data_IF_285430783235
#
_entry.id   IF_285430783235
#
_cell.length_a   1.000
_cell.length_b   1.000
_cell.length_c   1.000
_cell.angle_alpha   90.00
_cell.angle_beta   90.00
_cell.angle_gamma   90.00
#
_symmetry.space_group_name_H-M   'P 1'
#
loop_
_entity.id
_entity.type
_entity.pdbx_description
1 polymer ?
#
# COMPACT_ATOMS: atom_id res chain seq x y z
N UNK A 1 -17.03 -10.41 9.41
CA UNK A 1 -15.78 -11.15 9.91
C UNK A 1 -15.08 -10.18 10.75
N UNK A 2 -14.08 -11.49 11.33
CA UNK A 2 -13.49 -10.49 12.52
C UNK A 2 -12.40 -10.90 11.84
N UNK A 3 -11.70 -9.76 11.66
CA UNK A 3 -10.17 -9.23 10.77
C UNK A 3 -9.56 -9.57 11.67
N UNK A 4 -8.34 -10.18 11.13
CA UNK A 4 -7.08 -10.77 12.31
C UNK A 4 -6.33 -9.64 11.56
N UNK A 5 -5.75 -8.87 10.80
CA UNK A 5 -5.22 -7.94 10.46
C UNK A 5 -5.33 -6.43 10.61
N UNK A 6 -6.98 -6.19 10.42
CA UNK A 6 -7.47 -4.77 10.25
C UNK A 6 -8.44 -4.73 11.45
N UNK A 7 -8.52 -3.43 11.93
CA UNK A 7 -9.68 -2.99 12.28
C UNK A 7 -10.17 -1.73 12.04
N UNK A 8 -11.75 -1.82 11.50
CA UNK A 8 -12.24 -0.31 10.94
C UNK A 8 -13.17 -0.55 12.21
N UNK A 9 -13.07 1.07 12.02
CA UNK A 9 -13.55 2.24 13.01
C UNK A 9 -14.04 3.04 12.15
N UNK A 10 -15.87 3.11 12.43
CA UNK A 10 -16.65 4.12 11.76
C UNK A 10 -16.46 5.57 12.61
N UNK A 11 -15.72 6.82 11.76
CA UNK A 11 -16.13 7.42 12.73
C UNK A 11 -16.70 9.17 11.98
N UNK A 12 -17.72 9.16 12.44
CA UNK A 12 -18.42 10.11 11.60
C UNK A 12 -19.15 9.53 10.31
N UNK A 13 -18.84 10.10 9.07
CA UNK A 13 -19.12 9.52 7.60
C UNK A 13 -18.00 9.08 7.04
N UNK A 14 -16.55 8.78 7.74
CA UNK A 14 -15.34 7.57 7.03
C UNK A 14 -15.13 6.86 7.94
N UNK A 15 -14.80 5.78 7.43
CA UNK A 15 -13.76 4.63 7.69
C UNK A 15 -12.79 4.79 7.82
N UNK A 16 -12.37 4.31 8.99
CA UNK A 16 -10.99 4.57 9.68
C UNK A 16 -10.42 2.90 9.56
N UNK A 17 -9.36 2.18 8.43
CA UNK A 17 -8.75 1.17 8.41
C UNK A 17 -7.73 1.34 9.05
N UNK A 18 -7.73 0.43 10.35
CA UNK A 18 -6.10 0.29 11.00
C UNK A 18 -5.11 -0.85 10.96
N UNK A 19 -4.02 -1.27 10.26
CA UNK A 19 -3.34 -2.18 10.25
C UNK A 19 -2.76 -2.23 11.79
N UNK A 20 -3.08 -3.59 11.97
CA UNK A 20 -2.97 -4.05 13.37
C UNK A 20 -2.08 -5.13 13.89
N UNK A 21 -0.99 -5.09 12.46
CA UNK A 21 0.42 -6.45 13.16
C UNK A 21 1.73 -5.20 13.22
N UNK A 22 1.67 -4.68 14.27
CA UNK A 22 2.88 -3.65 15.33
C UNK A 22 3.96 -4.37 15.21
N UNK A 23 4.32 -4.91 15.38
CA UNK A 23 5.33 -6.08 16.11
C UNK A 23 6.13 -6.94 14.94
N UNK A 24 4.99 -7.37 13.53
CA UNK A 24 5.97 -7.54 12.49
C UNK A 24 5.85 -5.75 11.48
N UNK A 25 5.74 -4.59 12.25
CA UNK A 25 5.73 -3.46 10.77
C UNK A 25 4.13 -3.57 10.20
N UNK A 26 3.40 -4.13 10.45
CA UNK A 26 2.43 -4.30 9.31
C UNK A 26 2.75 -4.60 8.06
N UNK A 27 3.72 -5.44 7.98
CA UNK A 27 3.98 -6.15 6.71
C UNK A 27 2.57 -6.92 6.25
N UNK A 28 2.71 -6.21 4.79
CA UNK A 28 1.22 -7.38 3.70
C UNK A 28 1.62 -8.12 3.19
N UNK A 29 0.90 -9.36 4.04
CA UNK A 29 0.45 -10.49 3.43
C UNK A 29 -0.80 -10.77 2.57
N UNK A 30 -1.04 -11.88 2.32
CA UNK A 30 -2.35 -12.56 1.39
C UNK A 30 -3.09 -12.37 2.16
N UNK A 31 -3.25 -12.49 3.45
CA UNK A 31 -5.06 -12.73 4.35
C UNK A 31 -5.34 -10.53 4.63
N UNK A 32 -4.08 -10.49 4.81
CA UNK A 32 -4.20 -8.57 5.16
C UNK A 32 -4.87 -7.68 3.68
N UNK A 33 -4.28 -8.50 2.19
CA UNK A 33 -4.74 -8.03 0.95
C UNK A 33 -6.28 -8.68 1.08
N UNK A 34 -6.81 -9.61 1.20
CA UNK A 34 -7.84 -10.25 1.43
C UNK A 34 -8.69 -9.50 1.83
N UNK A 35 -8.35 -9.20 3.04
CA UNK A 35 -9.26 -8.19 4.10
C UNK A 35 -9.78 -6.93 4.02
N UNK A 36 -8.59 -6.58 3.31
CA UNK A 36 -8.40 -5.19 2.74
C UNK A 36 -9.44 -4.95 1.63
N UNK A 37 -9.44 -5.75 0.72
CA UNK A 37 -10.18 -5.93 -0.33
C UNK A 37 -11.88 -5.98 -0.27
N UNK A 38 -12.06 -6.69 1.06
CA UNK A 38 -13.98 -7.23 1.13
C UNK A 38 -14.27 -5.96 2.58
N UNK A 39 -13.17 -5.19 2.58
CA UNK A 39 -13.39 -3.87 3.35
C UNK A 39 -13.59 -2.85 2.65
N UNK A 40 -12.99 -2.66 1.46
CA UNK A 40 -13.61 -1.88 0.46
C UNK A 40 -14.72 -2.39 -0.65
N UNK A 41 -15.02 -3.12 -0.19
CA UNK A 41 -16.69 -3.77 -0.68
C UNK A 41 -17.79 -3.40 -0.14
N UNK A 42 -17.56 -3.90 1.35
CA UNK A 42 -18.33 -3.51 2.09
C UNK A 42 -18.34 -1.63 2.14
N UNK A 43 -17.31 -0.97 2.70
CA UNK A 43 -17.34 0.67 2.42
C UNK A 43 -18.13 0.84 0.76
N UNK A 44 -17.81 -0.15 0.06
CA UNK A 44 -18.34 0.96 -1.36
C UNK A 44 -20.17 0.65 -1.57
N UNK A 45 -20.41 -0.27 -0.43
CA UNK A 45 -21.98 -0.72 -0.51
C UNK A 45 -22.86 0.63 0.83
N UNK A 46 -21.84 0.50 1.34
CA UNK A 46 -22.25 1.46 2.71
C UNK A 46 -22.47 2.67 2.42
N UNK A 47 -23.85 3.30 2.14
CA UNK A 47 -24.17 5.24 1.86
C UNK A 47 -23.88 5.90 2.81
N UNK A 48 -23.50 5.15 4.45
CA UNK A 48 -23.52 5.95 5.52
C UNK A 48 -22.18 6.06 5.81
N UNK A 49 -21.01 5.42 4.59
CA UNK A 49 -19.45 5.45 4.73
C UNK A 49 -19.52 6.67 3.31
N UNK A 50 -18.60 7.90 3.25
CA UNK A 50 -18.17 8.57 2.31
C UNK A 50 -17.22 8.88 1.93
N UNK A 51 -16.05 8.28 2.95
CA UNK A 51 -14.70 8.21 3.17
C UNK A 51 -13.95 7.24 3.68
N UNK A 52 -12.95 7.06 2.97
CA UNK A 52 -11.88 5.86 3.69
C UNK A 52 -10.97 6.49 4.08
N UNK A 53 -10.04 6.17 5.73
CA UNK A 53 -9.08 6.50 5.75
C UNK A 53 -8.02 5.24 6.16
N UNK A 54 -6.89 5.20 5.67
CA UNK A 54 -5.63 4.10 6.01
C UNK A 54 -4.75 4.23 7.33
N UNK A 55 -4.12 3.54 7.91
CA UNK A 55 -3.24 4.04 8.76
C UNK A 55 -2.98 2.73 9.38
N UNK A 56 -1.73 2.71 9.93
CA UNK A 56 -1.24 1.87 10.71
C UNK A 56 -0.88 2.02 12.46
N UNK A 57 -1.47 0.50 13.10
CA UNK A 57 -0.28 0.64 14.17
C UNK A 57 1.02 0.50 14.70
N UNK A 58 1.38 1.43 15.75
CA UNK A 58 2.67 1.33 16.01
C UNK A 58 3.69 2.14 15.30
N UNK A 59 5.17 1.57 14.80
CA UNK A 59 5.49 2.51 14.25
C UNK A 59 5.40 2.45 12.83
N UNK A 60 4.85 2.03 12.63
CA UNK A 60 4.79 2.05 10.68
C UNK A 60 3.57 2.11 9.97
N UNK A 61 3.14 2.18 9.37
CA UNK A 61 2.64 2.17 8.17
C UNK A 61 2.49 1.03 7.68
N UNK A 62 3.50 0.73 6.49
CA UNK A 62 3.47 -0.64 6.33
C UNK A 62 4.61 -1.08 5.88
N UNK A 63 5.48 -1.99 6.07
CA UNK A 63 7.04 -1.78 5.91
C UNK A 63 7.56 -2.98 4.37
N UNK A 64 6.55 -3.16 4.15
CA UNK A 64 6.47 -3.80 2.93
C UNK A 64 5.89 -5.12 3.06
N UNK A 65 6.41 -5.75 1.92
CA UNK A 65 5.97 -7.62 1.50
C UNK A 65 5.86 -8.54 2.87
N UNK A 66 5.59 -9.16 3.72
CA UNK A 66 5.65 -10.40 4.26
C UNK A 66 6.89 -10.93 4.02
N UNK A 67 7.29 -11.17 4.54
CA UNK A 67 8.85 -12.42 4.21
C UNK A 67 9.06 -13.21 4.71
N UNK A 68 8.14 -13.76 5.38
CA UNK A 68 8.34 -14.85 6.75
C UNK A 68 8.25 -16.33 5.87
N UNK A 69 8.08 -16.18 4.42
CA UNK A 69 8.09 -17.28 3.63
C UNK A 69 9.48 -17.40 3.26
N UNK A 70 10.88 -16.48 3.27
CA UNK A 70 12.19 -16.20 2.74
C UNK A 70 11.70 -16.33 1.03
N UNK A 71 12.60 -17.19 0.05
CA UNK A 71 12.71 -16.87 -1.12
C UNK A 71 11.34 -17.36 -1.59
N UNK A 72 10.49 -18.03 -0.77
CA UNK A 72 8.84 -18.49 -1.58
C UNK A 72 8.04 -17.23 -1.46
N UNK A 73 8.27 -16.19 -0.93
CA UNK A 73 7.61 -14.67 -0.87
C UNK A 73 7.61 -14.10 -2.40
N UNK A 74 8.50 -14.44 -2.90
CA UNK A 74 7.95 -14.01 -4.52
C UNK A 74 7.89 -14.94 -5.98
N UNK A 75 8.03 -16.06 -5.31
CA UNK A 75 7.25 -17.24 -6.33
C UNK A 75 6.30 -17.35 -6.16
N UNK A 76 5.65 -16.48 -7.91
CA UNK A 76 4.73 -16.63 -8.62
C UNK A 76 4.17 -17.24 -9.75
N UNK A 77 4.93 -18.76 -9.60
CA UNK A 77 4.64 -20.09 -10.33
C UNK A 77 3.86 -20.58 -10.13
N UNK A 78 3.25 -20.77 -8.99
CA UNK A 78 2.40 -21.23 -8.24
C UNK A 78 0.83 -20.56 -8.16
N UNK A 79 0.96 -19.43 -8.65
CA UNK A 79 0.14 -18.77 -8.31
C UNK A 79 -1.40 -19.23 -9.41
N UNK A 80 -2.51 -19.06 -9.21
CA UNK A 80 -3.42 -19.79 -9.40
C UNK A 80 -4.63 -18.41 -10.59
N UNK A 81 -4.49 -17.03 -10.08
CA UNK A 81 -4.77 -15.96 -10.56
C UNK A 81 -3.94 -15.88 -11.80
N UNK A 82 -3.79 -16.03 -13.30
CA UNK A 82 -3.38 -15.86 -14.04
C UNK A 82 -4.25 -15.05 -15.30
N UNK A 83 -3.47 -14.10 -15.69
CA UNK A 83 -4.06 -13.50 -17.17
C UNK A 83 -2.95 -13.54 -18.40
N UNK A 84 -4.19 -13.83 -18.95
CA UNK A 84 -3.18 -14.58 -20.49
C UNK A 84 -1.81 -15.22 -20.34
N UNK A 85 -2.14 -15.98 -19.49
CA UNK A 85 -1.12 -17.14 -18.77
C UNK A 85 -0.36 -16.38 -17.51
N UNK A 86 0.15 -15.21 -17.54
CA UNK A 86 0.59 -14.38 -17.17
C UNK A 86 -0.09 -14.60 -15.25
N UNK A 87 1.22 -14.50 -14.25
CA UNK A 87 0.37 -14.46 -12.80
C UNK A 87 0.08 -12.91 -12.14
N UNK A 88 -0.72 -12.36 -11.80
CA UNK A 88 -0.71 -11.48 -11.70
C UNK A 88 -0.49 -10.98 -9.84
N UNK A 89 0.59 -9.81 -10.13
CA UNK A 89 0.83 -9.09 -8.82
C UNK A 89 -0.48 -8.94 -7.87
N UNK A 90 -0.33 -9.21 -6.84
CA UNK A 90 -1.61 -9.31 -5.49
C UNK A 90 -1.24 -7.50 -5.30
N UNK A 91 -0.13 -6.79 -5.10
CA UNK A 91 -0.11 -5.65 -4.67
C UNK A 91 -0.88 -4.54 -5.94
N UNK A 92 -0.54 -4.95 -7.21
CA UNK A 92 -0.95 -4.58 -8.20
C UNK A 92 -2.88 -4.96 -8.49
N UNK A 93 -3.33 -5.89 -7.70
CA UNK A 93 -4.60 -5.72 -7.89
C UNK A 93 -5.55 -5.17 -6.80
N UNK A 94 -4.51 -4.89 -5.87
CA UNK A 94 -5.04 -4.17 -4.58
C UNK A 94 -5.04 -2.32 -5.66
N UNK A 95 -3.55 -2.37 -5.94
CA UNK A 95 -4.15 -0.78 -6.28
C UNK A 95 -4.96 -0.63 -7.36
N UNK A 96 -5.30 -1.50 -8.05
CA UNK A 96 -6.64 -1.20 -9.14
C UNK A 96 -7.92 -1.33 -8.61
N UNK A 97 -7.80 -2.19 -7.50
CA UNK A 97 -9.21 -1.97 -6.82
C UNK A 97 -9.35 -0.15 -5.86
N UNK A 98 -8.27 -0.01 -5.09
CA UNK A 98 -8.08 1.07 -4.76
C UNK A 98 -8.47 2.42 -5.75
N UNK A 99 -7.74 2.22 -6.75
CA UNK A 99 -8.15 3.26 -7.86
C UNK A 99 -9.65 3.45 -8.60
N UNK A 100 -10.08 2.12 -8.59
CA UNK A 100 -11.57 1.65 -8.69
C UNK A 100 -12.95 2.06 -7.86
N UNK A 101 -12.30 2.70 -6.66
CA UNK A 101 -13.00 2.15 -5.40
C UNK A 101 -13.91 4.30 -5.83
N UNK A 102 -15.19 4.14 -5.56
CA UNK A 102 -15.94 5.46 -5.20
C UNK A 102 -16.03 6.68 -4.87
N UNK A 103 -15.50 6.13 -3.77
CA UNK A 103 -15.23 7.54 -2.49
C UNK A 103 -13.75 7.51 -2.40
N UNK A 104 -13.78 9.09 -1.40
CA UNK A 104 -12.44 9.00 -1.69
C UNK A 104 -11.61 8.49 -0.33
N UNK A 105 -10.30 8.10 -1.21
CA UNK A 105 -9.18 7.39 -0.05
C UNK A 105 -8.31 8.12 0.41
N UNK A 106 -7.79 8.22 1.58
CA UNK A 106 -7.32 9.25 2.36
C UNK A 106 -5.71 8.21 3.31
N UNK A 107 -4.24 7.96 2.84
CA UNK A 107 -3.73 7.90 3.36
C UNK A 107 -3.14 8.59 4.61
N UNK A 108 -3.31 7.84 5.39
CA UNK A 108 -2.60 8.71 6.98
C UNK A 108 -1.25 8.06 7.20
N UNK A 109 -0.23 8.37 7.06
CA UNK A 109 1.17 7.57 7.10
C UNK A 109 1.45 7.94 8.35
N UNK A 110 1.42 7.00 9.44
CA UNK A 110 1.77 7.45 10.50
C UNK A 110 3.59 6.84 11.08
N UNK A 111 3.85 6.62 10.50
CA UNK A 111 5.57 6.08 10.26
C UNK A 111 5.92 5.27 8.93
N UNK A 112 6.84 4.16 9.07
CA UNK A 112 7.45 3.82 7.83
C UNK A 112 6.43 3.01 6.90
N UNK A 113 6.68 3.78 5.32
CA UNK A 113 5.46 2.95 4.39
C UNK A 113 7.02 2.42 3.20
N UNK A 114 7.12 1.32 3.11
CA UNK A 114 7.95 0.62 2.28
C UNK A 114 7.80 -0.50 1.40
N UNK A 115 7.83 -0.19 0.19
CA UNK A 115 7.30 -1.33 -0.78
C UNK A 115 5.89 -1.41 -1.17
N UNK A 116 5.63 -2.14 -1.04
CA UNK A 116 3.86 -2.42 -1.03
C UNK A 116 3.42 -1.43 -0.13
N UNK A 117 3.81 -1.07 1.00
CA UNK A 117 3.67 -0.14 2.04
C UNK A 117 3.42 1.43 1.42
N UNK A 118 4.23 1.88 0.49
CA UNK A 118 4.31 3.36 -0.21
C UNK A 118 3.62 2.49 -1.40
N UNK A 119 3.77 1.78 -2.36
CA UNK A 119 2.54 1.79 -3.08
C UNK A 119 0.94 1.77 -3.31
N UNK A 120 0.79 0.94 -2.49
CA UNK A 120 -0.45 0.76 -2.18
C UNK A 120 -1.29 2.50 -1.95
N UNK A 121 -0.17 3.47 -1.45
CA UNK A 121 -0.85 4.34 -1.73
C UNK A 121 -0.72 5.83 -2.73
N UNK A 122 -0.37 5.11 -3.07
CA UNK A 122 0.10 6.09 -4.56
C UNK A 122 -1.49 6.23 -5.66
N UNK A 123 -2.73 5.01 -5.74
CA UNK A 123 -4.02 5.76 -6.18
C UNK A 123 -5.03 6.34 -5.28
N UNK A 124 -4.18 6.31 -3.83
CA UNK A 124 -4.92 7.06 -2.87
C UNK A 124 -5.46 8.46 -3.16
N UNK A 125 -6.26 9.04 -3.12
CA UNK A 125 -6.55 10.68 -3.34
C UNK A 125 -5.69 11.68 -3.01
N UNK A 126 -5.55 11.29 -0.95
CA UNK A 126 -4.56 12.51 -0.38
C UNK A 126 -3.54 11.32 0.20
N UNK A 127 -2.36 12.01 0.90
CA UNK A 127 -1.47 11.46 1.45
C UNK A 127 -1.34 12.26 2.15
N UNK A 128 -1.25 12.00 3.87
CA UNK A 128 -0.82 13.13 5.20
C UNK A 128 0.14 12.04 5.65
N UNK A 129 1.26 12.59 6.05
CA UNK A 129 2.57 11.44 6.63
C UNK A 129 2.63 12.91 7.74
N UNK A 130 3.24 11.71 9.13
CA UNK A 130 4.15 12.60 9.96
C UNK A 130 5.34 12.74 9.88
N UNK A 131 5.97 13.80 10.07
CA UNK A 131 6.79 14.40 9.75
C UNK A 131 8.33 13.05 9.99
N UNK A 132 7.93 12.21 11.05
CA UNK A 132 9.07 10.74 11.62
C UNK A 132 8.66 10.14 10.42
N UNK A 133 7.62 9.74 8.96
CA UNK A 133 7.39 9.18 8.36
C UNK A 133 8.76 8.96 7.19
N UNK A 134 8.56 7.53 6.97
CA UNK A 134 10.16 7.11 5.62
C UNK A 134 9.40 6.42 4.84
N UNK A 135 10.43 6.59 3.85
CA UNK A 135 9.52 6.15 2.36
C UNK A 135 10.42 5.24 1.54
N UNK A 136 9.95 3.96 1.13
CA UNK A 136 10.92 3.53 0.21
C UNK A 136 10.47 2.76 -0.92
N UNK A 137 10.96 3.06 -2.45
CA UNK A 137 10.75 1.89 -3.22
C UNK A 137 12.00 0.99 -3.44
N UNK A 138 11.91 0.19 -2.48
CA UNK A 138 13.21 -1.11 -2.23
C UNK A 138 12.97 -1.80 -3.40
N UNK A 139 12.57 -1.92 -4.45
CA UNK A 139 12.46 -2.55 -5.85
C UNK A 139 13.95 -3.46 -5.80
N UNK A 140 14.45 -2.11 -6.56
CA UNK A 140 16.41 -2.82 -6.95
C UNK A 140 17.20 -3.59 -6.09
N UNK A 141 17.03 -2.83 -4.88
CA UNK A 141 17.68 -3.82 -3.72
C UNK A 141 17.20 -5.10 -3.41
N UNK A 142 16.27 -5.63 -4.02
CA UNK A 142 15.58 -6.83 -3.84
C UNK A 142 15.74 -8.03 -4.82
N UNK A 143 16.31 -7.34 -6.17
CA UNK A 143 16.39 -7.42 -7.63
C UNK A 143 14.74 -7.95 -8.27
N UNK A 144 14.16 -7.30 -8.12
CA UNK A 144 12.47 -7.11 -8.91
C UNK A 144 12.58 -5.64 -9.17
N UNK A 145 11.03 -5.65 -9.87
CA UNK A 145 10.56 -4.93 -10.68
C UNK A 145 9.75 -3.90 -9.83
N UNK A 146 9.62 -2.83 -9.93
CA UNK A 146 8.81 -1.74 -9.55
C UNK A 146 7.17 -2.29 -9.48
N UNK A 147 6.69 -3.07 -8.57
CA UNK A 147 5.26 -3.37 -8.38
C UNK A 147 4.23 -2.63 -7.98
N UNK A 148 3.16 -3.30 -7.93
CA UNK A 148 1.87 -2.62 -7.55
C UNK A 148 1.37 -1.54 -8.37
N UNK A 149 1.16 -1.50 -9.72
CA UNK A 149 1.14 -0.48 -10.43
C UNK A 149 1.92 0.42 -10.61
N UNK A 150 3.17 0.49 -9.41
CA UNK A 150 4.32 1.70 -9.04
C UNK A 150 4.75 2.29 -10.46
N UNK A 151 5.28 2.00 -11.46
CA UNK A 151 5.58 2.16 -12.53
C UNK A 151 4.92 3.05 -13.77
N UNK A 152 3.37 2.66 -13.06
CA UNK A 152 2.44 3.72 -14.36
C UNK A 152 2.40 4.96 -13.32
N UNK A 153 2.06 4.74 -11.60
CA UNK A 153 1.07 5.91 -10.77
C UNK A 153 2.32 6.94 -10.11
N UNK A 154 3.46 6.27 -10.08
CA UNK A 154 4.26 7.08 -9.58
C UNK A 154 5.02 7.98 -10.46
N UNK A 155 5.23 8.00 -11.49
CA UNK A 155 6.06 9.37 -12.62
C UNK A 155 4.85 10.01 -12.88
N UNK A 156 3.43 10.13 -12.77
CA UNK A 156 2.28 10.51 -12.81
C UNK A 156 2.38 11.74 -11.47
N UNK A 157 2.95 11.39 -10.59
CA UNK A 157 2.68 11.84 -9.08
C UNK A 157 3.72 12.98 -9.62
N UNK A 158 5.15 12.52 -9.10
CA UNK A 158 6.08 12.75 -9.12
C UNK A 158 7.30 13.43 -10.30
N UNK A 159 6.75 12.98 -11.23
CA UNK A 159 7.59 13.20 -12.69
C UNK A 159 8.72 12.15 -12.94
N UNK A 160 9.26 12.05 -14.13
CA UNK A 160 9.83 10.64 -14.17
C UNK A 160 11.01 10.71 -13.77
N UNK A 161 11.95 11.71 -13.71
CA UNK A 161 13.56 11.87 -12.85
C UNK A 161 13.28 11.31 -11.93
N UNK A 162 12.31 11.96 -10.70
CA UNK A 162 12.29 11.83 -9.19
C UNK A 162 11.92 10.43 -9.63
N UNK A 163 10.51 9.62 -10.15
CA UNK A 163 10.45 8.49 -9.55
C UNK A 163 11.27 7.58 -10.29
N UNK A 164 12.52 7.79 -11.17
CA UNK A 164 13.26 6.92 -11.67
C UNK A 164 14.46 6.62 -10.54
N UNK A 165 14.69 8.06 -10.12
CA UNK A 165 15.76 8.04 -8.66
C UNK A 165 15.59 7.37 -7.45
N UNK A 166 14.22 7.53 -7.29
CA UNK A 166 13.62 6.82 -5.83
C UNK A 166 13.62 5.28 -6.21
N UNK A 167 13.47 4.71 -7.72
CA UNK A 167 12.75 3.84 -7.71
C UNK A 167 14.15 2.24 -8.11
N UNK A 168 15.39 3.18 -8.80
CA UNK A 168 16.46 2.68 -9.46
C UNK A 168 17.33 2.80 -8.08
N UNK A 169 17.41 3.84 -7.29
CA UNK A 169 18.16 3.57 -6.26
C UNK A 169 18.06 2.89 -5.06
N UNK A 170 16.72 2.38 -4.64
CA UNK A 170 15.76 1.76 -3.67
C UNK A 170 16.10 2.45 -2.32
N UNK A 171 16.58 3.77 -2.17
CA UNK A 171 17.20 4.37 -0.93
C UNK A 171 15.69 4.83 -0.14
N UNK A 172 15.91 4.78 1.07
CA UNK A 172 15.18 5.02 2.24
C UNK A 172 14.57 6.66 2.01
N UNK A 173 14.00 7.07 1.85
CA UNK A 173 14.03 9.31 2.44
C UNK A 173 12.93 9.29 3.34
N UNK A 174 13.10 10.52 3.85
CA UNK A 174 12.08 11.68 4.61
C UNK A 174 10.79 11.74 3.90
N UNK A 175 9.83 11.95 5.22
CA UNK A 175 8.84 13.21 5.03
C UNK A 175 9.32 14.15 4.35
N UNK A 176 9.57 15.33 4.30
CA UNK A 176 10.48 16.49 3.54
C UNK A 176 10.87 15.70 2.54
N UNK A 177 11.69 14.86 2.33
CA UNK A 177 11.38 14.19 0.86
C UNK A 177 10.84 14.08 0.05
N UNK A 178 10.16 13.39 0.59
CA UNK A 178 8.68 13.07 -0.22
C UNK A 178 7.72 14.26 -0.06
N UNK A 179 7.58 15.21 0.59
CA UNK A 179 6.89 16.56 0.04
C UNK A 179 7.57 17.12 -0.97
N UNK A 180 9.44 17.23 -0.90
CA UNK A 180 9.92 18.58 -1.64
C UNK A 180 9.27 17.27 -3.26
N UNK A 181 9.65 16.37 -3.35
CA UNK A 181 9.12 15.21 -4.17
C UNK A 181 7.93 15.19 -4.77
N UNK A 182 6.67 15.98 -3.82
CA UNK A 182 5.59 15.90 -4.28
C UNK A 182 4.61 14.87 -4.22
N UNK A 183 5.09 13.68 -3.62
CA UNK A 183 4.74 12.25 -2.96
C UNK A 183 3.40 12.40 -1.97
#
# INVERSE_FOLDING_TARGET
MNKETLKTEKIDKSLLITFTRPDEMNTFSGKMMVEIMETLDEAESDDSVRSVIFTGSGRAYCAGADLSQGEKTFDWSKRDKKVNGVARDTGGMLTLKLYDFKKPIIAAINGSAVGVGVTMTLPMDVRIASDNAKFGFVFAKRGIVPEACSSWFLPRIVGVSQSLEWMMSGEVFSAEEALKGKL
#
